data_IF_441819777586
#
_entry.id   IF_441819777586
#
_cell.length_a   1.000
_cell.length_b   1.000
_cell.length_c   1.000
_cell.angle_alpha   90.00
_cell.angle_beta   90.00
_cell.angle_gamma   90.00
#
_symmetry.space_group_name_H-M   'P 1'
#
loop_
_entity.id
_entity.type
_entity.pdbx_description
1 polymer ?
#
# COMPACT_ATOMS: atom_id res chain seq x y z
N UNK A 1 4.47 -17.87 -11.65
CA UNK A 1 5.84 -17.58 -12.10
C UNK A 1 5.04 -16.62 -12.97
N UNK A 2 6.25 -15.34 -13.02
CA UNK A 2 5.51 -14.70 -14.51
C UNK A 2 4.86 -14.94 -15.41
N UNK A 3 4.21 -14.31 -16.19
CA UNK A 3 4.63 -14.57 -17.67
C UNK A 3 6.23 -14.30 -18.12
N UNK A 4 5.87 -14.92 -19.55
CA UNK A 4 7.70 -14.66 -20.18
C UNK A 4 7.99 -13.02 -20.34
N UNK A 5 8.98 -12.66 -19.74
CA UNK A 5 9.08 -11.76 -20.22
C UNK A 5 10.38 -11.83 -21.24
N UNK A 6 9.73 -10.65 -22.38
CA UNK A 6 10.84 -11.03 -23.68
C UNK A 6 11.02 -9.39 -24.17
N UNK A 7 12.77 -9.41 -24.25
CA UNK A 7 13.14 -8.06 -24.56
C UNK A 7 14.18 -8.25 -25.74
N UNK A 8 13.94 -7.42 -26.51
CA UNK A 8 14.56 -7.24 -27.88
C UNK A 8 15.57 -6.11 -27.89
N UNK A 9 17.01 -6.34 -27.88
CA UNK A 9 18.21 -5.57 -27.71
C UNK A 9 18.65 -5.55 -28.77
N UNK A 10 18.75 -3.66 -29.53
CA UNK A 10 19.54 -4.01 -30.73
C UNK A 10 20.33 -2.41 -30.59
N UNK A 11 21.60 -2.33 -31.11
CA UNK A 11 22.50 -1.52 -31.28
C UNK A 11 23.46 -1.72 -32.97
N UNK A 12 23.13 -0.66 -33.52
CA UNK A 12 23.67 -0.78 -34.78
C UNK A 12 25.01 -0.41 -35.27
N UNK A 13 25.56 0.50 -33.72
CA UNK A 13 26.70 0.50 -34.54
C UNK A 13 27.69 -0.33 -33.35
N UNK A 14 28.13 -0.09 -31.67
CA UNK A 14 29.03 -1.17 -31.20
C UNK A 14 28.07 -2.38 -31.06
N UNK A 15 26.89 -2.46 -30.69
CA UNK A 15 26.56 -4.25 -30.10
C UNK A 15 26.13 -3.61 -28.52
N UNK A 16 24.74 -5.28 -28.66
CA UNK A 16 24.54 -4.77 -26.88
C UNK A 16 25.66 -5.76 -26.15
N UNK A 17 25.99 -5.21 -24.71
CA UNK A 17 26.82 -5.46 -24.58
C UNK A 17 26.17 -5.96 -22.87
N UNK A 18 24.66 -5.15 -22.58
CA UNK A 18 24.25 -5.60 -21.72
C UNK A 18 22.56 -5.54 -21.90
N UNK A 19 21.95 -6.81 -21.17
CA UNK A 19 20.68 -6.48 -21.11
C UNK A 19 20.08 -7.31 -20.17
N UNK A 20 19.23 -6.79 -19.00
CA UNK A 20 19.38 -7.12 -17.75
C UNK A 20 17.89 -7.00 -17.12
N UNK A 21 17.39 -7.62 -16.64
CA UNK A 21 16.08 -7.73 -16.08
C UNK A 21 16.20 -7.25 -14.36
N UNK A 22 16.27 -6.05 -13.85
CA UNK A 22 16.13 -5.57 -12.43
C UNK A 22 14.62 -5.89 -11.58
N UNK A 23 14.33 -6.88 -10.55
CA UNK A 23 13.33 -6.95 -10.05
C UNK A 23 13.16 -7.33 -8.57
N UNK A 24 12.31 -6.58 -7.53
CA UNK A 24 12.08 -7.01 -6.47
C UNK A 24 10.66 -6.92 -5.89
N UNK A 25 10.46 -7.66 -4.66
CA UNK A 25 9.48 -7.47 -4.04
C UNK A 25 9.05 -5.84 -3.47
N UNK A 26 7.53 -5.45 -4.14
CA UNK A 26 7.41 -3.84 -3.45
C UNK A 26 7.97 -4.04 -1.82
N UNK A 27 8.00 -2.05 -1.48
CA UNK A 27 7.98 -2.52 0.46
C UNK A 27 9.71 -3.08 0.21
N UNK A 28 10.18 -3.93 0.19
CA UNK A 28 11.80 -4.49 0.63
C UNK A 28 12.84 -3.79 0.50
N UNK A 29 12.56 -2.44 0.41
CA UNK A 29 13.27 -1.33 0.58
C UNK A 29 15.39 -1.55 0.26
N UNK A 30 15.50 -2.88 -0.53
CA UNK A 30 16.33 -3.13 -0.56
C UNK A 30 16.63 -3.53 -2.08
N UNK A 31 17.94 -3.86 -2.72
CA UNK A 31 18.45 -4.05 -4.07
C UNK A 31 17.79 -4.95 -4.93
N UNK A 32 17.44 -4.74 -6.18
CA UNK A 32 16.96 -5.65 -7.38
C UNK A 32 18.09 -6.97 -7.87
N UNK A 33 16.78 -7.96 -7.61
CA UNK A 33 17.52 -9.63 -8.05
C UNK A 33 17.48 -8.87 -9.72
N UNK A 34 19.14 -8.79 -9.86
CA UNK A 34 19.27 -8.98 -11.75
C UNK A 34 19.81 -10.47 -12.37
N UNK A 35 18.53 -10.11 -13.28
CA UNK A 35 18.64 -11.39 -14.29
C UNK A 35 19.62 -10.95 -15.65
N UNK A 36 20.14 -11.75 -16.25
CA UNK A 36 20.34 -11.95 -17.53
C UNK A 36 18.82 -12.04 -18.72
N UNK A 37 19.40 -10.99 -19.43
CA UNK A 37 18.19 -11.33 -20.53
C UNK A 37 18.81 -11.54 -22.03
N UNK A 38 20.01 -11.32 -22.22
CA UNK A 38 20.52 -11.16 -23.53
C UNK A 38 20.51 -12.56 -24.30
N UNK A 39 20.52 -13.51 -23.06
CA UNK A 39 20.29 -15.25 -23.27
C UNK A 39 18.86 -15.58 -23.91
N UNK A 40 18.00 -14.85 -23.71
CA UNK A 40 16.89 -15.04 -24.10
C UNK A 40 14.99 -14.52 -23.12
N UNK A 41 14.47 -15.02 -23.25
CA UNK A 41 13.12 -14.75 -22.35
C UNK A 41 13.27 -15.61 -20.97
N UNK A 42 13.12 -14.98 -20.11
CA UNK A 42 12.55 -15.29 -19.05
C UNK A 42 11.49 -14.96 -18.22
N UNK A 43 11.54 -15.79 -16.78
CA UNK A 43 10.28 -15.71 -15.77
C UNK A 43 10.61 -15.28 -14.69
N UNK A 44 10.12 -14.75 -13.69
CA UNK A 44 10.11 -14.33 -12.22
C UNK A 44 9.91 -15.58 -11.68
N UNK A 45 10.88 -16.24 -10.62
CA UNK A 45 10.00 -17.19 -9.84
C UNK A 45 8.60 -16.88 -9.27
N UNK A 46 7.62 -17.68 -9.00
CA UNK A 46 6.63 -17.77 -8.30
C UNK A 46 6.86 -17.30 -6.71
N UNK A 47 7.80 -17.60 -6.46
CA UNK A 47 8.46 -17.41 -4.85
C UNK A 47 8.63 -16.31 -4.58
N UNK A 48 9.25 -15.53 -5.61
CA UNK A 48 9.47 -13.88 -5.30
C UNK A 48 7.99 -13.29 -5.88
N UNK A 49 7.20 -13.41 -6.16
CA UNK A 49 5.94 -12.57 -6.51
C UNK A 49 4.93 -13.47 -5.14
N UNK A 50 5.07 -11.79 -4.77
CA UNK A 50 3.81 -12.33 -3.45
C UNK A 50 2.69 -11.19 -3.55
N UNK A 51 1.76 -11.20 -2.43
CA UNK A 51 0.99 -10.27 -2.45
C UNK A 51 0.87 -9.20 -1.76
N UNK A 52 2.02 -8.41 -1.69
CA UNK A 52 2.99 -6.95 -1.23
C UNK A 52 3.13 -6.52 -2.91
N UNK A 53 3.07 -7.17 -4.31
CA UNK A 53 3.25 -6.23 -5.17
C UNK A 53 5.03 -6.74 -5.27
N UNK A 54 5.30 -6.15 -7.34
CA UNK A 54 6.51 -6.64 -7.56
C UNK A 54 6.92 -5.00 -8.09
N UNK A 55 8.21 -5.05 -7.88
CA UNK A 55 8.84 -4.18 -8.72
C UNK A 55 9.68 -4.23 -9.80
N UNK A 56 10.06 -3.64 -11.32
CA UNK A 56 10.91 -3.79 -11.80
C UNK A 56 11.14 -2.69 -13.06
N UNK A 57 12.18 -2.75 -13.74
CA UNK A 57 13.01 -2.38 -14.44
C UNK A 57 13.97 -2.97 -15.79
N UNK A 58 14.21 -2.67 -16.67
CA UNK A 58 15.19 -3.21 -17.59
C UNK A 58 16.34 -1.87 -17.57
N UNK A 59 17.26 -2.36 -17.83
CA UNK A 59 18.39 -1.64 -17.57
C UNK A 59 19.59 -2.31 -18.91
N UNK A 60 19.96 -1.30 -19.85
CA UNK A 60 20.55 -2.08 -21.14
C UNK A 60 22.01 -1.19 -20.86
N UNK A 61 23.25 -1.71 -21.79
CA UNK A 61 24.62 -1.19 -21.85
C UNK A 61 25.15 -1.59 -22.83
N UNK A 62 25.42 -0.55 -23.85
CA UNK A 62 26.30 -0.72 -25.13
C UNK A 62 27.65 -0.98 -24.91
N UNK A 63 28.69 -1.44 -26.39
CA UNK A 63 29.86 -1.79 -25.79
C UNK A 63 31.07 -0.41 -25.78
N UNK A 64 30.53 0.69 -26.00
CA UNK A 64 31.10 1.88 -25.16
C UNK A 64 31.23 2.92 -24.11
N UNK A 65 29.47 1.83 -23.76
CA UNK A 65 29.10 2.50 -22.26
C UNK A 65 27.90 3.06 -22.16
N UNK A 66 27.32 3.74 -23.13
CA UNK A 66 26.13 4.47 -23.71
C UNK A 66 24.97 2.99 -22.40
N UNK A 67 24.24 3.70 -21.63
CA UNK A 67 23.03 2.95 -21.03
C UNK A 67 21.72 3.40 -21.78
N UNK A 68 20.78 2.41 -21.09
CA UNK A 68 19.43 2.54 -21.44
C UNK A 68 18.90 1.82 -20.25
N UNK A 69 17.25 3.04 -20.16
CA UNK A 69 16.53 2.18 -18.99
C UNK A 69 14.86 2.21 -19.42
N UNK A 70 14.34 1.25 -19.42
CA UNK A 70 13.14 0.64 -19.42
C UNK A 70 12.01 0.54 -18.42
N UNK A 71 11.10 1.26 -17.55
CA UNK A 71 10.63 2.47 -18.13
C UNK A 71 11.66 4.21 -18.30
N UNK A 72 11.48 4.51 -19.27
CA UNK A 72 12.33 5.91 -19.22
C UNK A 72 11.12 7.01 -18.73
N UNK A 73 10.51 6.99 -18.18
CA UNK A 73 9.35 7.75 -17.13
C UNK A 73 9.63 7.76 -16.07
N UNK A 74 9.64 6.80 -15.76
CA UNK A 74 9.61 6.45 -14.00
C UNK A 74 10.94 5.44 -13.73
N UNK A 75 11.58 5.41 -12.71
CA UNK A 75 12.66 4.67 -12.04
C UNK A 75 12.05 2.89 -12.32
N UNK A 76 11.10 2.85 -12.21
CA UNK A 76 10.54 1.33 -12.63
C UNK A 76 9.28 0.97 -13.12
N UNK A 77 8.68 -0.23 -13.34
CA UNK A 77 7.24 -0.17 -12.97
C UNK A 77 7.10 -0.80 -11.96
N UNK A 78 5.67 -0.91 -11.15
CA UNK A 78 5.03 -0.71 -10.25
C UNK A 78 3.99 -2.39 -10.24
N UNK A 79 4.08 -3.17 -10.44
CA UNK A 79 3.20 -4.30 -10.55
C UNK A 79 1.74 -4.56 -9.50
N UNK A 80 0.61 -4.25 -9.52
CA UNK A 80 -0.01 -5.03 -8.88
C UNK A 80 -0.03 -6.71 -9.14
N UNK A 81 0.00 -7.44 -8.05
CA UNK A 81 -0.35 -8.37 -7.45
C UNK A 81 -1.33 -9.08 -7.14
N UNK A 82 -1.90 -9.99 -7.53
CA UNK A 82 -3.67 -10.75 -7.31
C UNK A 82 -2.79 -11.78 -6.20
N UNK A 83 -3.30 -11.69 -4.83
CA UNK A 83 -2.91 -13.12 -3.48
C UNK A 83 -3.31 -14.01 -4.58
N UNK A 84 -2.40 -15.36 -3.79
CA UNK A 84 -2.49 -16.46 -3.98
C UNK A 84 -3.22 -17.43 -3.03
N UNK A 85 -3.64 -17.02 -1.87
CA UNK A 85 -4.28 -17.31 -0.88
C UNK A 85 -5.25 -16.34 -0.29
N UNK A 86 -6.37 -16.50 0.27
CA UNK A 86 -6.91 -15.20 0.61
C UNK A 86 -6.52 -14.20 1.81
N UNK A 87 -7.45 -13.13 1.69
CA UNK A 87 -6.67 -12.20 2.53
C UNK A 87 -7.43 -12.32 3.88
N UNK A 88 -7.13 -12.65 5.09
CA UNK A 88 -7.89 -12.83 6.35
C UNK A 88 -7.30 -12.04 7.56
N UNK A 89 -7.50 -11.31 8.02
CA UNK A 89 -7.71 -10.58 9.64
C UNK A 89 -6.73 -11.73 10.38
N UNK A 90 -6.75 -13.14 10.41
CA UNK A 90 -5.76 -14.02 10.68
C UNK A 90 -4.46 -13.99 10.46
N UNK A 91 -4.29 -13.14 9.75
CA UNK A 91 -3.05 -13.05 8.99
C UNK A 91 -1.74 -11.94 10.13
N UNK A 92 -3.04 -10.96 10.34
CA UNK A 92 -2.42 -10.22 11.67
C UNK A 92 -2.75 -10.78 13.51
N UNK A 93 -3.86 -11.25 13.38
CA UNK A 93 -4.62 -11.56 14.55
C UNK A 93 -4.53 -13.38 14.41
N UNK A 94 -3.36 -14.05 14.48
CA UNK A 94 -3.54 -15.08 14.13
C UNK A 94 -4.33 -15.84 15.62
N UNK A 95 -4.48 -15.42 16.70
CA UNK A 95 -5.96 -16.41 17.91
C UNK A 95 -7.11 -15.63 17.50
N UNK A 96 -7.37 -15.15 16.59
CA UNK A 96 -8.74 -14.02 16.27
C UNK A 96 -8.52 -12.92 16.75
N UNK A 97 -9.29 -11.82 15.84
CA UNK A 97 -9.46 -10.30 16.27
C UNK A 97 -9.76 -10.30 17.79
N UNK A 98 -9.02 -9.35 18.65
CA UNK A 98 -9.25 -8.84 19.78
C UNK A 98 -10.48 -8.30 20.16
N UNK A 99 -11.60 -8.79 20.83
CA UNK A 99 -12.91 -8.32 21.66
C UNK A 99 -12.42 -7.69 22.93
N UNK A 100 -13.98 -7.22 23.06
CA UNK A 100 -14.15 -6.79 24.62
C UNK A 100 -15.30 -5.54 24.39
N UNK A 101 -15.63 -5.41 25.82
CA UNK A 101 -16.73 -4.31 25.69
C UNK A 101 -16.19 -3.11 26.40
N UNK A 102 -15.31 -2.69 26.35
CA UNK A 102 -14.57 -1.18 27.13
C UNK A 102 -14.15 -0.60 25.91
N UNK A 103 -14.51 0.65 25.91
CA UNK A 103 -13.98 1.34 25.20
C UNK A 103 -12.48 1.45 24.58
N UNK A 104 -11.36 0.98 25.20
CA UNK A 104 -10.17 0.94 25.21
C UNK A 104 -10.29 -0.41 24.18
N UNK A 105 -11.07 -1.09 24.15
CA UNK A 105 -10.74 -2.61 23.50
C UNK A 105 -11.22 -2.42 21.91
N UNK A 106 -12.03 -1.37 21.53
CA UNK A 106 -11.80 -0.73 19.91
C UNK A 106 -10.67 -0.97 19.42
N UNK A 107 -10.60 -1.87 18.40
CA UNK A 107 -10.14 -2.22 17.53
C UNK A 107 -9.89 -1.16 16.26
N UNK A 108 -8.87 -0.28 15.99
CA UNK A 108 -9.20 0.93 14.68
C UNK A 108 -7.87 -0.03 13.56
N UNK A 109 -8.41 0.01 12.62
CA UNK A 109 -7.97 -1.35 11.24
C UNK A 109 -7.96 -0.60 10.35
N UNK A 110 -7.66 -1.61 9.32
CA UNK A 110 -7.40 -1.14 8.01
C UNK A 110 -7.64 -2.56 7.32
N UNK A 111 -8.00 -2.65 5.42
CA UNK A 111 -7.22 -3.49 4.63
C UNK A 111 -6.34 -3.36 4.16
N UNK A 112 -5.31 -3.86 3.61
CA UNK A 112 -4.37 -3.63 3.38
C UNK A 112 -4.09 -3.99 1.58
N UNK A 113 -5.33 -3.75 0.91
CA UNK A 113 -5.59 -4.66 -0.11
C UNK A 113 -6.86 -4.33 -0.68
N UNK A 114 -7.12 -4.19 -2.11
CA UNK A 114 -8.42 -4.13 -3.14
C UNK A 114 -8.90 -5.47 -2.93
N UNK A 115 -10.24 -5.49 -1.82
CA UNK A 115 -11.04 -6.45 -1.97
C UNK A 115 -12.21 -6.37 -2.04
N UNK A 116 -12.96 -7.74 -2.88
CA UNK A 116 -14.57 -7.47 -2.91
C UNK A 116 -15.18 -7.92 -1.82
N UNK A 117 -16.14 -7.10 -1.44
CA UNK A 117 -17.09 -7.90 -0.33
C UNK A 117 -16.76 -7.73 0.68
N UNK A 118 -15.58 -6.62 1.01
CA UNK A 118 -15.61 -7.39 2.69
C UNK A 118 -16.26 -7.05 3.97
N UNK A 119 -17.13 -5.51 3.62
CA UNK A 119 -18.07 -5.44 4.56
C UNK A 119 -19.06 -6.62 5.05
N UNK A 120 -19.50 -7.23 3.37
CA UNK A 120 -20.19 -8.75 3.13
C UNK A 120 -19.66 -9.78 3.91
N UNK A 121 -18.51 -9.98 3.84
CA UNK A 121 -17.46 -10.69 4.76
C UNK A 121 -17.54 -10.74 6.49
N UNK A 122 -17.43 -9.44 6.65
CA UNK A 122 -17.88 -9.37 8.19
C UNK A 122 -19.00 -9.90 8.69
N UNK A 123 -20.11 -9.04 8.28
CA UNK A 123 -21.60 -9.29 8.42
C UNK A 123 -21.83 -11.11 8.41
N UNK A 124 -21.29 -11.78 7.62
CA UNK A 124 -21.28 -13.03 7.07
C UNK A 124 -20.92 -13.65 8.50
N UNK A 125 -19.83 -13.42 9.55
CA UNK A 125 -19.55 -13.96 10.46
C UNK A 125 -19.85 -13.35 11.73
N UNK A 126 -20.06 -12.04 11.73
CA UNK A 126 -20.66 -10.86 12.84
C UNK A 126 -21.96 -11.14 13.22
N UNK A 127 -22.55 -11.57 11.95
CA UNK A 127 -24.24 -11.54 11.96
C UNK A 127 -24.88 -10.34 11.15
N UNK A 128 -26.16 -10.16 11.27
CA UNK A 128 -26.73 -8.58 10.94
C UNK A 128 -26.31 -7.45 12.31
N UNK A 129 -26.07 -6.53 12.18
CA UNK A 129 -25.35 -5.04 12.82
C UNK A 129 -26.65 -4.97 14.03
N UNK A 130 -25.89 -5.67 14.85
CA UNK A 130 -26.93 -5.35 16.18
C UNK A 130 -25.55 -4.40 17.16
N UNK A 131 -26.11 -3.37 17.95
CA UNK A 131 -25.61 -2.52 19.10
C UNK A 131 -25.13 -3.50 19.83
N UNK A 132 -25.94 -4.58 20.20
CA UNK A 132 -25.08 -5.50 21.26
C UNK A 132 -24.25 -6.98 20.78
N UNK A 133 -24.05 -6.74 20.32
CA UNK A 133 -23.52 -7.73 19.49
C UNK A 133 -21.94 -7.68 19.18
N UNK A 134 -22.13 -6.68 17.93
CA UNK A 134 -20.91 -5.45 17.57
C UNK A 134 -21.80 -4.74 16.84
N UNK A 135 -19.98 -3.55 16.80
CA UNK A 135 -20.09 -2.00 16.14
C UNK A 135 -18.31 -1.98 15.07
N UNK A 136 -19.77 -1.35 13.97
CA UNK A 136 -18.20 -1.09 12.99
C UNK A 136 -18.86 0.38 12.75
N UNK A 137 -17.19 0.93 12.94
CA UNK A 137 -17.56 2.65 12.20
C UNK A 137 -16.25 3.03 11.36
N UNK A 138 -17.03 4.00 10.53
CA UNK A 138 -16.30 4.53 9.49
C UNK A 138 -16.60 6.12 10.17
N UNK A 139 -15.23 6.89 9.57
CA UNK A 139 -15.67 8.10 9.54
C UNK A 139 -14.87 8.74 8.25
N UNK A 140 -15.79 9.79 7.60
CA UNK A 140 -16.08 10.33 6.64
C UNK A 140 -16.31 11.92 7.07
N UNK A 141 -16.14 12.75 7.52
CA UNK A 141 -16.66 13.87 7.70
C UNK A 141 -17.53 13.84 8.41
N UNK A 142 -17.37 12.74 9.64
CA UNK A 142 -19.00 12.69 10.19
C UNK A 142 -18.64 11.10 11.20
N UNK A 143 -19.29 10.30 12.21
CA UNK A 143 -19.43 9.55 11.98
C UNK A 143 -20.51 8.75 11.84
N UNK A 144 -20.24 7.51 10.84
CA UNK A 144 -20.91 6.48 10.13
C UNK A 144 -20.92 4.76 11.01
N UNK A 145 -21.69 4.97 11.65
CA UNK A 145 -22.44 3.46 12.12
C UNK A 145 -22.24 2.48 11.24
N UNK A 146 -22.12 1.62 11.21
CA UNK A 146 -22.27 0.50 10.02
C UNK A 146 -22.26 0.72 8.68
N UNK A 147 -21.00 1.49 7.93
CA UNK A 147 -20.95 2.17 6.71
C UNK A 147 -21.19 0.81 5.47
N UNK A 148 -22.00 1.47 4.47
CA UNK A 148 -21.94 0.65 3.81
C UNK A 148 -21.03 0.14 2.95
N UNK A 149 -20.13 0.02 2.68
CA UNK A 149 -18.65 -0.51 2.30
C UNK A 149 -17.06 -0.67 3.46
N UNK A 150 -16.23 -1.31 3.29
CA UNK A 150 -15.46 -1.49 3.49
C UNK A 150 -14.43 -1.64 2.53
N UNK A 151 -13.29 -0.58 2.70
CA UNK A 151 -12.21 -0.34 1.32
C UNK A 151 -10.72 -0.25 1.87
N UNK A 152 -10.04 -0.51 0.95
CA UNK A 152 -8.77 -0.17 1.42
C UNK A 152 -8.50 1.32 1.25
N UNK A 153 -7.35 1.54 2.04
CA UNK A 153 -7.35 2.94 2.18
C UNK A 153 -8.02 3.96 3.53
N UNK A 154 -8.98 3.43 3.53
CA UNK A 154 -10.00 3.74 4.96
C UNK A 154 -9.81 2.59 5.90
N UNK A 155 -10.06 3.66 7.30
CA UNK A 155 -9.49 3.06 8.69
C UNK A 155 -10.96 3.00 9.24
N UNK A 156 -10.97 1.76 10.49
CA UNK A 156 -12.44 1.50 10.56
C UNK A 156 -12.26 1.19 12.20
N UNK A 157 -13.10 1.58 12.65
CA UNK A 157 -13.36 1.11 14.30
C UNK A 157 -14.40 -0.02 14.07
N UNK A 158 -13.70 -1.04 14.80
CA UNK A 158 -14.36 -2.21 15.39
C UNK A 158 -14.22 -2.85 16.91
N UNK A 159 -15.37 -2.99 17.39
CA UNK A 159 -15.91 -3.77 18.38
C UNK A 159 -16.83 -4.67 18.57
N UNK A 160 -16.67 -5.90 19.27
CA UNK A 160 -17.33 -6.78 19.29
C UNK A 160 -17.40 -7.61 21.14
N UNK A 161 -18.20 -7.93 21.73
CA UNK A 161 -18.10 -8.56 22.69
C UNK A 161 -18.36 -10.24 22.63
N UNK A 162 -17.00 -10.66 22.98
CA UNK A 162 -16.72 -11.98 22.82
C UNK A 162 -17.81 -13.17 23.28
N UNK A 163 -18.40 -12.38 24.13
CA UNK A 163 -19.60 -13.80 24.86
C UNK A 163 -20.70 -13.92 24.55
N UNK A 164 -20.68 -13.15 23.11
CA UNK A 164 -21.40 -12.96 22.20
C UNK A 164 -21.45 -14.34 21.23
N UNK A 165 -20.11 -14.18 20.83
CA UNK A 165 -19.79 -15.40 20.04
C UNK A 165 -19.33 -16.80 20.41
N UNK A 166 -20.05 -17.53 21.69
CA UNK A 166 -19.04 -18.66 22.15
C UNK A 166 -18.96 -19.87 21.26
N UNK A 167 -19.37 -19.85 20.18
CA UNK A 167 -19.25 -21.06 19.35
C UNK A 167 -17.84 -20.76 18.19
N UNK A 168 -17.79 -19.64 18.17
CA UNK A 168 -16.22 -18.91 17.45
C UNK A 168 -15.16 -18.35 18.18
N UNK A 169 -14.84 -18.70 19.31
CA UNK A 169 -13.40 -18.40 19.90
C UNK A 169 -12.62 -17.27 19.65
N UNK A 170 -12.34 -17.53 18.30
CA UNK A 170 -11.32 -17.39 17.29
C UNK A 170 -11.36 -16.52 16.12
N UNK A 171 -12.66 -15.54 16.20
CA UNK A 171 -13.06 -14.76 15.15
C UNK A 171 -12.32 -14.29 13.90
N UNK A 172 -12.23 -14.57 12.82
CA UNK A 172 -11.39 -13.82 11.43
C UNK A 172 -12.36 -13.64 10.12
N UNK A 173 -11.74 -12.95 10.17
CA UNK A 173 -12.18 -12.46 8.72
C UNK A 173 -11.82 -12.85 7.53
N UNK A 174 -12.52 -13.65 6.71
CA UNK A 174 -11.76 -14.11 5.37
C UNK A 174 -12.39 -12.81 4.36
N UNK A 175 -11.60 -12.00 3.91
CA UNK A 175 -12.00 -11.09 2.40
C UNK A 175 -11.71 -11.56 1.20
N UNK A 176 -11.59 -13.31 0.94
CA UNK A 176 -11.37 -13.74 -0.52
C UNK A 176 -10.12 -13.42 -1.11
N UNK A 177 -9.67 -13.35 -2.21
CA UNK A 177 -8.56 -12.79 -2.98
C UNK A 177 -8.68 -11.60 -2.71
N UNK A 178 -7.50 -10.89 -2.86
CA UNK A 178 -7.12 -9.44 -2.72
C UNK A 178 -6.07 -9.08 -3.86
N UNK A 179 -5.84 -7.49 -4.25
CA UNK A 179 -4.79 -7.12 -5.02
C UNK A 179 -4.21 -5.92 -4.53
N UNK A 180 -2.66 -6.29 -4.10
CA UNK A 180 -2.22 -5.48 -4.01
C UNK A 180 -1.59 -4.16 -4.99
N UNK A 181 -1.40 -2.98 -4.04
CA UNK A 181 -1.31 -1.70 -3.93
C UNK A 181 -0.26 -1.24 -4.71
N UNK A 182 0.04 -0.33 -6.20
CA UNK A 182 1.36 -0.16 -6.62
C UNK A 182 1.70 1.07 -5.63
N UNK A 183 3.46 0.81 -5.92
CA UNK A 183 4.49 1.51 -5.08
C UNK A 183 4.23 3.09 -5.93
N UNK A 184 4.23 3.29 -7.29
CA UNK A 184 4.69 4.17 -8.15
C UNK A 184 3.26 4.11 -8.64
N UNK A 185 2.68 5.13 -8.99
CA UNK A 185 3.07 7.07 -8.30
C UNK A 185 2.48 6.41 -6.98
N UNK A 186 3.37 7.20 -5.43
CA UNK A 186 3.10 7.04 -4.12
C UNK A 186 1.41 7.10 -3.84
N UNK A 187 1.08 6.18 -3.25
CA UNK A 187 -0.63 6.42 -2.68
C UNK A 187 -0.90 7.67 -2.14
N UNK A 188 -1.81 8.16 -2.67
CA UNK A 188 -2.42 9.25 -2.59
C UNK A 188 -3.55 9.56 -1.54
N UNK A 189 -3.42 9.74 -0.12
CA UNK A 189 -5.03 10.22 0.93
C UNK A 189 -4.74 11.57 0.62
N UNK A 190 -6.54 12.07 0.59
CA UNK A 190 -6.91 13.53 0.45
C UNK A 190 -7.06 13.86 1.77
N UNK A 191 -6.47 14.81 2.47
CA UNK A 191 -6.92 15.49 3.33
C UNK A 191 -7.30 17.06 3.19
N UNK A 192 -7.98 17.40 4.39
CA UNK A 192 -7.80 18.91 4.38
C UNK A 192 -7.42 19.55 5.69
N UNK A 193 -7.33 20.95 5.60
CA UNK A 193 -6.62 21.92 6.42
C UNK A 193 -7.47 22.05 7.33
N UNK A 194 -7.34 21.61 8.76
CA UNK A 194 -8.10 21.78 9.43
C UNK A 194 -8.47 20.45 10.40
N UNK A 195 -8.87 19.73 9.66
CA UNK A 195 -9.85 18.90 9.78
C UNK A 195 -8.83 16.98 9.50
N UNK A 196 -9.02 16.72 10.69
CA UNK A 196 -8.88 14.98 11.27
C UNK A 196 -9.16 14.04 9.64
N UNK A 197 -8.40 13.67 9.29
CA UNK A 197 -8.86 12.50 7.97
C UNK A 197 -8.33 11.26 8.43
N UNK A 198 -8.92 10.12 8.87
CA UNK A 198 -9.29 8.84 9.23
C UNK A 198 -8.80 8.13 7.66
N UNK A 199 -7.88 7.46 8.10
CA UNK A 199 -7.08 6.76 6.88
C UNK A 199 -6.58 4.73 6.70
N UNK A 200 -6.17 4.18 5.96
CA UNK A 200 -5.54 2.64 6.57
C UNK A 200 -4.20 3.17 5.38
N UNK A 201 -3.10 2.44 6.23
CA UNK A 201 -2.19 1.75 5.75
C UNK A 201 -2.73 1.11 3.91
N UNK A 202 -2.28 1.49 2.76
CA UNK A 202 -2.55 0.80 1.39
C UNK A 202 -1.42 -0.67 1.35
N UNK A 203 -0.81 -0.99 2.09
CA UNK A 203 0.28 -1.70 1.29
C UNK A 203 0.70 -2.73 2.41
N UNK A 204 0.49 -4.42 2.45
CA UNK A 204 1.09 -5.18 3.51
C UNK A 204 2.44 -5.58 3.88
N UNK A 205 2.70 -3.75 3.58
CA UNK A 205 4.54 -4.03 4.09
C UNK A 205 4.43 -2.80 5.14
N UNK A 206 5.35 -2.23 6.17
CA UNK A 206 6.05 -1.50 6.64
C UNK A 206 6.48 -0.21 6.00
N UNK A 207 5.68 0.97 6.42
CA UNK A 207 6.52 2.41 5.51
C UNK A 207 6.82 2.87 6.63
N UNK A 208 8.18 4.05 6.59
CA UNK A 208 8.47 4.38 7.57
C UNK A 208 7.80 6.09 7.27
N UNK A 209 7.51 6.50 8.36
CA UNK A 209 7.29 7.88 8.04
C UNK A 209 7.98 8.53 7.31
N UNK A 210 9.10 8.29 7.46
CA UNK A 210 9.92 9.24 6.50
C UNK A 210 9.50 9.30 5.12
N UNK A 211 8.67 8.38 4.57
CA UNK A 211 8.29 8.20 3.31
C UNK A 211 6.88 8.70 3.08
N UNK A 212 6.45 9.66 4.47
CA UNK A 212 5.13 10.02 4.59
C UNK A 212 5.32 11.57 4.12
N UNK A 213 4.37 12.35 2.70
CA UNK A 213 4.41 13.39 3.10
C UNK A 213 3.35 14.46 2.34
N UNK A 214 3.17 15.55 2.53
CA UNK A 214 2.23 16.25 1.74
C UNK A 214 2.57 16.46 0.47
N UNK A 215 1.67 17.23 -0.57
CA UNK A 215 1.78 17.79 -1.85
C UNK A 215 2.72 18.72 -1.61
N UNK A 216 3.30 19.36 -1.31
CA UNK A 216 4.50 20.47 -1.13
C UNK A 216 5.84 19.81 -1.14
N UNK A 217 5.99 18.28 -0.30
CA UNK A 217 6.97 17.74 -0.12
C UNK A 217 7.41 17.27 1.05
N UNK A 218 7.01 18.41 2.22
CA UNK A 218 7.10 18.28 3.46
C UNK A 218 6.66 16.82 4.58
N UNK A 219 7.47 16.69 5.45
CA UNK A 219 7.35 15.50 6.04
C UNK A 219 6.29 15.95 7.00
N UNK A 220 5.32 14.17 6.72
CA UNK A 220 4.28 14.71 7.55
C UNK A 220 4.54 14.33 9.09
N UNK A 221 5.89 14.54 9.74
CA UNK A 221 5.82 14.83 11.05
C UNK A 221 5.95 16.00 11.66
N UNK A 222 6.46 16.73 10.14
CA UNK A 222 6.24 18.43 10.54
C UNK A 222 5.46 19.45 9.59
N UNK A 223 4.52 18.69 8.84
CA UNK A 223 3.37 19.02 8.38
C UNK A 223 2.19 19.18 9.20
N UNK A 224 2.14 17.99 10.44
CA UNK A 224 1.32 17.49 11.16
C UNK A 224 1.63 16.19 12.21
N UNK A 225 0.60 15.64 12.46
CA UNK A 225 1.28 14.54 13.18
C UNK A 225 0.14 13.71 13.03
N UNK A 226 0.77 11.95 12.92
CA UNK A 226 0.08 11.10 12.53
C UNK A 226 0.04 9.98 14.19
N UNK A 227 -0.97 9.59 14.23
CA UNK A 227 -1.39 8.58 15.08
C UNK A 227 -2.48 7.22 14.75
N UNK A 228 -2.41 6.78 16.04
CA UNK A 228 -2.54 5.30 15.66
C UNK A 228 -3.92 4.85 17.07
N UNK A 229 -4.54 4.27 17.10
CA UNK A 229 -5.40 3.56 18.37
C UNK A 229 -5.21 2.47 19.08
N UNK A 230 -4.42 2.29 20.31
CA UNK A 230 -4.80 0.79 20.28
C UNK A 230 -5.16 0.70 21.84
N UNK A 231 -6.59 1.17 22.23
CA UNK A 231 -6.70 1.59 23.43
C UNK A 231 -6.51 2.85 23.91
N UNK A 232 -5.52 3.72 23.65
CA UNK A 232 -5.37 4.93 23.81
C UNK A 232 -4.62 5.93 22.35
N UNK A 233 -4.70 6.85 22.28
CA UNK A 233 -4.32 7.51 20.99
C UNK A 233 -2.49 7.64 21.15
N UNK A 234 -1.38 6.88 20.54
CA UNK A 234 -0.74 7.06 20.21
C UNK A 234 -0.06 7.65 19.05
N UNK A 235 1.29 8.29 19.28
CA UNK A 235 2.25 8.73 17.30
C UNK A 235 2.67 7.46 17.01
N UNK A 236 3.55 7.14 15.77
CA UNK A 236 4.01 5.87 15.26
C UNK A 236 5.15 6.77 14.31
N UNK A 237 6.06 6.05 14.02
CA UNK A 237 7.07 6.02 13.33
C UNK A 237 7.05 5.11 11.93
N UNK A 238 6.12 4.88 12.06
CA UNK A 238 5.78 3.46 10.80
C UNK A 238 4.16 3.25 10.69
N UNK A 239 3.74 3.19 9.06
CA UNK A 239 2.57 3.02 8.58
C UNK A 239 2.29 1.29 8.66
N UNK A 240 1.84 0.54 9.63
CA UNK A 240 1.94 -0.92 9.55
C UNK A 240 1.15 -1.17 8.89
N UNK A 241 0.31 -2.67 8.36
CA UNK A 241 -0.25 -2.92 7.79
C UNK A 241 -1.59 -3.66 8.58
N UNK A 242 -2.83 -3.67 8.31
CA UNK A 242 -3.61 -3.66 9.04
C UNK A 242 -3.79 -2.74 10.19
N UNK A 243 -3.37 -1.41 10.19
CA UNK A 243 -3.94 -0.54 11.22
C UNK A 243 -4.55 0.56 10.45
N UNK A 244 -5.53 1.03 11.03
CA UNK A 244 -5.93 2.79 10.99
C UNK A 244 -4.93 3.17 11.42
N UNK A 245 -5.05 4.65 11.03
CA UNK A 245 -4.34 5.98 11.06
C UNK A 245 -5.11 7.34 11.38
N UNK A 246 -4.85 8.28 12.14
CA UNK A 246 -5.50 9.58 12.06
C UNK A 246 -4.28 10.70 11.83
N UNK A 247 -4.72 11.69 10.20
CA UNK A 247 -3.80 12.94 10.57
C UNK A 247 -4.31 14.14 10.42
N UNK A 248 -3.82 15.04 10.69
CA UNK A 248 -4.57 16.33 10.78
C UNK A 248 -3.65 17.13 10.23
N UNK A 249 -4.07 17.75 8.93
CA UNK A 249 -3.13 18.47 8.14
C UNK A 249 -3.27 20.26 8.75
N UNK A 250 -2.14 20.30 8.54
CA UNK A 250 -2.16 21.65 8.89
C UNK A 250 -2.35 22.89 7.70
N UNK A 251 -2.65 22.12 6.42
CA UNK A 251 -2.54 23.04 5.40
C UNK A 251 -2.63 22.68 3.88
N UNK A 252 -1.76 21.39 3.83
CA UNK A 252 -1.93 20.50 2.62
C UNK A 252 -3.50 20.04 2.23
N UNK A 253 -3.47 19.66 0.92
CA UNK A 253 -4.61 19.10 -0.02
C UNK A 253 -4.41 17.64 0.21
N UNK A 254 -3.21 16.77 0.19
CA UNK A 254 -3.04 15.16 -0.58
C UNK A 254 -1.75 15.37 0.71
N UNK A 255 -1.74 13.73 1.72
CA UNK A 255 -0.50 13.28 2.22
C UNK A 255 -0.25 11.77 1.13
N UNK A 256 0.83 11.77 0.64
CA UNK A 256 1.46 10.75 -0.03
C UNK A 256 2.17 9.66 1.15
N UNK A 257 1.70 8.75 0.51
CA UNK A 257 2.49 7.51 1.34
C UNK A 257 3.35 6.83 0.06
N UNK A 258 4.60 6.53 0.39
CA UNK A 258 5.42 5.97 -0.67
C UNK A 258 5.88 4.79 -0.46
N UNK A 259 5.47 3.81 -0.82
CA UNK A 259 5.91 2.74 -0.70
C UNK A 259 7.53 1.76 -1.49
N UNK A 260 7.96 3.37 -2.29
CA UNK A 260 9.02 2.41 -3.34
C UNK A 260 10.21 2.42 -2.19
N UNK A 261 10.01 3.33 -0.48
CA UNK A 261 11.36 2.90 0.04
C UNK A 261 12.23 4.20 0.40
N UNK A 262 12.72 4.56 0.87
CA UNK A 262 14.11 5.11 1.40
C UNK A 262 15.18 5.52 0.20
N UNK A 263 15.00 4.85 -1.04
CA UNK A 263 16.31 4.48 -1.66
C UNK A 263 16.02 5.67 -3.16
N UNK A 264 15.17 5.79 -2.81
CA UNK A 264 13.89 6.75 -3.66
C UNK A 264 13.80 8.41 -3.33
N UNK A 265 14.26 9.02 -3.85
CA UNK A 265 13.83 10.66 -3.60
C UNK A 265 11.86 10.73 -3.53
N UNK A 266 11.61 11.67 -2.43
CA UNK A 266 10.36 11.62 -2.67
C UNK A 266 9.69 12.78 -4.18
N UNK A 267 8.88 11.92 -4.79
CA UNK A 267 8.38 12.87 -6.14
C UNK A 267 8.19 14.38 -6.05
N UNK A 268 8.92 15.03 -6.63
CA UNK A 268 9.38 16.78 -7.06
C UNK A 268 7.69 16.71 -7.36
N UNK A 269 7.12 17.71 -6.79
CA UNK A 269 6.24 18.49 -7.31
C UNK A 269 6.78 18.90 -8.73
N UNK A 270 5.43 17.94 -9.91
CA UNK A 270 4.52 18.25 -10.69
C UNK A 270 4.59 20.13 -10.94
N UNK A 271 6.05 20.54 -11.25
CA UNK A 271 5.81 21.83 -12.04
C UNK A 271 5.87 21.77 -13.37
N UNK A 272 4.85 20.77 -14.48
CA UNK A 272 4.91 21.07 -15.40
C UNK A 272 4.19 22.45 -15.30
N UNK A 273 5.14 23.65 -15.65
CA UNK A 273 4.21 24.85 -15.89
C UNK A 273 4.05 24.47 -17.61
N UNK A 274 2.63 24.08 -18.52
CA UNK A 274 2.22 24.21 -19.58
C UNK A 274 3.17 24.87 -20.89
N UNK A 275 3.26 26.05 -19.65
CA UNK A 275 3.57 27.37 -20.70
C UNK A 275 5.80 27.60 -21.12
N UNK A 276 6.37 26.48 -20.66
CA UNK A 276 7.46 26.83 -19.98
C UNK A 276 8.44 25.51 -21.06
N UNK A 277 7.54 24.61 -21.72
CA UNK A 277 8.23 24.14 -22.96
C UNK A 277 9.43 24.85 -23.74
N UNK A 278 10.53 25.13 -23.73
CA UNK A 278 11.07 25.70 -25.10
C UNK A 278 10.86 25.19 -25.69
N UNK A 279 10.36 25.48 -27.23
CA UNK A 279 10.23 24.98 -28.54
C UNK A 279 11.05 25.47 -29.49
N UNK A 280 12.12 24.21 -29.01
CA UNK A 280 13.10 24.82 -30.08
C UNK A 280 12.60 23.41 -31.39
N UNK A 281 12.45 24.45 -32.21
CA UNK A 281 12.62 23.53 -33.61
C UNK A 281 12.31 24.22 -34.51
#
# INVERSE_FOLDING_TARGET
TSPAINVNFSDAASGVKLGRLNYRRSGSGGGFVNVDLLSGSVNIPGSDIKAEGLEYYIETEDNVGNRGYWPSDTTFHSVRVRSEASITTAQRWSSGIPGGTDSTNYLFFSIPFEVSGAKSAITSVMGPPDEFNYRLYAYNNGWQENPSSVTMGNAYFFIFDPDKYPDNPNISFDFGEGVSTPTDPPYGVNVSSGQWKFFGSPYNFNVSLDNVYTNDGTNARDAGSIYTWGGSWSSVSTLQPWRGYIYKSGGATKLNIDGRGSSFGKMAKVLVDPDNVAMDA
#
